data_IF_403539405492
#
_entry.id   IF_403539405492
#
_cell.length_a   1.000
_cell.length_b   1.000
_cell.length_c   1.000
_cell.angle_alpha   90.00
_cell.angle_beta   90.00
_cell.angle_gamma   90.00
#
_symmetry.space_group_name_H-M   'P 1'
#
loop_
_entity.id
_entity.type
_entity.pdbx_description
1 polymer ?
#
# COMPACT_ATOMS: atom_id res chain seq x y z
N UNK A 1 -20.56 -7.62 17.65
CA UNK A 1 -19.74 -6.24 18.55
C UNK A 1 -18.65 -6.50 18.65
N UNK A 2 -17.92 -7.56 18.90
CA UNK A 2 -16.54 -7.90 19.49
C UNK A 2 -15.69 -7.99 17.87
N UNK A 3 -16.09 -8.64 16.72
CA UNK A 3 -15.21 -9.20 15.81
C UNK A 3 -14.64 -7.80 15.36
N UNK A 4 -15.37 -6.72 15.07
CA UNK A 4 -15.61 -5.30 14.38
C UNK A 4 -14.43 -4.74 14.82
N UNK A 5 -14.29 -4.65 16.38
CA UNK A 5 -13.50 -4.30 17.07
C UNK A 5 -11.99 -4.74 17.03
N UNK A 6 -11.86 -6.50 16.95
CA UNK A 6 -10.79 -6.86 16.91
C UNK A 6 -10.09 -6.51 15.26
N UNK A 7 -10.93 -6.59 13.98
CA UNK A 7 -10.38 -6.27 12.44
C UNK A 7 -9.85 -4.56 13.09
N UNK A 8 -10.56 -3.51 13.40
CA UNK A 8 -10.12 -1.87 13.80
C UNK A 8 -8.56 -1.93 14.41
N UNK A 9 -8.48 -3.15 15.48
CA UNK A 9 -7.10 -3.03 15.58
C UNK A 9 -6.19 -3.49 15.16
N UNK A 10 -6.75 -5.33 14.12
CA UNK A 10 -5.34 -5.05 13.23
C UNK A 10 -5.02 -4.28 12.25
N UNK A 11 -6.30 -3.42 11.79
CA UNK A 11 -5.96 -2.37 10.77
C UNK A 11 -5.04 -1.34 11.53
N UNK A 12 -5.02 -1.00 12.53
CA UNK A 12 -4.33 -0.07 13.38
C UNK A 12 -3.51 -0.15 13.08
N UNK A 13 -2.73 -1.63 13.75
CA UNK A 13 -1.20 -2.19 13.93
C UNK A 13 -0.82 -2.65 12.59
N UNK A 14 -1.56 -2.90 11.41
CA UNK A 14 -0.81 -3.10 10.27
C UNK A 14 -0.48 -1.95 9.10
N UNK A 15 -1.57 -0.66 9.70
CA UNK A 15 -1.00 0.67 9.44
C UNK A 15 0.39 1.30 9.81
N UNK A 16 0.42 0.95 11.19
CA UNK A 16 2.02 1.74 12.03
C UNK A 16 3.17 0.48 11.30
N UNK A 17 2.89 -0.90 10.90
CA UNK A 17 4.11 -1.69 10.51
C UNK A 17 4.44 -0.82 8.93
N UNK A 18 3.05 -0.44 8.17
CA UNK A 18 3.78 0.18 6.88
C UNK A 18 4.24 1.52 6.77
N UNK A 19 3.69 2.59 7.75
CA UNK A 19 4.46 3.44 8.48
C UNK A 19 6.46 3.36 8.68
N UNK A 20 6.11 1.79 9.29
CA UNK A 20 7.53 1.70 9.50
C UNK A 20 8.73 0.98 8.63
N UNK A 21 7.79 0.41 7.75
CA UNK A 21 8.07 0.46 6.75
C UNK A 21 8.51 1.23 5.77
N UNK A 22 7.94 2.34 5.46
CA UNK A 22 8.09 3.27 4.55
C UNK A 22 9.30 4.46 5.41
N UNK A 23 9.27 4.49 6.82
CA UNK A 23 10.71 5.00 7.32
C UNK A 23 11.18 4.85 7.08
N UNK A 24 11.82 3.15 7.34
CA UNK A 24 12.84 2.71 6.98
C UNK A 24 13.34 2.50 5.32
N UNK A 25 12.43 2.46 4.59
CA UNK A 25 12.69 2.26 2.98
C UNK A 25 12.89 4.08 2.64
N UNK A 26 12.55 4.85 3.35
CA UNK A 26 13.62 6.43 3.34
C UNK A 26 14.73 6.51 3.81
N UNK A 27 14.74 5.80 4.91
CA UNK A 27 16.28 6.08 5.41
C UNK A 27 17.70 5.27 4.46
N UNK A 28 16.89 4.16 4.17
CA UNK A 28 17.60 3.31 3.35
C UNK A 28 17.89 4.17 2.03
N UNK A 29 16.85 4.98 1.38
CA UNK A 29 17.05 5.53 0.27
C UNK A 29 17.89 6.49 0.24
N UNK A 30 17.59 7.73 1.94
CA UNK A 30 18.38 8.45 1.57
C UNK A 30 19.93 8.53 2.19
N UNK A 31 20.35 6.96 2.42
CA UNK A 31 21.59 6.52 2.93
C UNK A 31 22.56 6.13 1.39
N UNK A 32 21.72 5.39 0.80
CA UNK A 32 22.01 4.86 -0.37
C UNK A 32 22.30 6.06 -1.07
N UNK A 33 21.66 7.67 -1.63
CA UNK A 33 21.73 8.96 -1.86
C UNK A 33 22.91 9.52 -1.66
N UNK A 34 23.51 9.58 -0.25
CA UNK A 34 24.70 10.01 0.58
C UNK A 34 25.65 9.17 0.26
N UNK A 35 25.77 7.75 0.67
CA UNK A 35 26.53 7.08 0.18
C UNK A 35 26.63 7.05 -1.50
N UNK A 36 27.61 7.53 -1.95
CA UNK A 36 28.62 7.23 -3.15
C UNK A 36 27.86 6.48 -4.55
N UNK A 37 26.74 5.53 -3.94
CA UNK A 37 26.43 3.94 -4.83
C UNK A 37 25.88 4.76 -5.53
N UNK A 38 26.31 4.10 -6.99
CA UNK A 38 25.75 4.76 -8.41
C UNK A 38 24.19 4.93 -8.64
N UNK A 39 23.44 5.75 -9.15
CA UNK A 39 22.12 6.05 -9.55
C UNK A 39 21.80 4.53 -9.80
N UNK A 40 22.38 3.84 -11.02
CA UNK A 40 21.67 2.67 -11.50
C UNK A 40 21.90 1.19 -10.56
N UNK A 41 22.23 1.00 -9.54
CA UNK A 41 22.29 -0.03 -8.47
C UNK A 41 20.92 0.36 -7.90
N UNK A 42 20.62 1.53 -7.25
CA UNK A 42 19.63 1.88 -7.01
C UNK A 42 17.92 1.85 -7.71
N UNK A 43 18.13 2.40 -9.06
CA UNK A 43 17.35 2.10 -9.73
C UNK A 43 17.09 0.41 -10.06
N UNK A 44 17.90 -0.44 -10.45
CA UNK A 44 18.30 -1.55 -10.60
C UNK A 44 17.26 -2.39 -9.48
N UNK A 45 17.77 -2.04 -8.07
CA UNK A 45 16.74 -2.21 -6.96
C UNK A 45 15.53 -2.43 -7.33
N UNK A 46 15.54 -0.81 -6.94
CA UNK A 46 13.74 -0.35 -7.16
C UNK A 46 12.80 -1.31 -8.05
N UNK A 47 13.89 -2.00 -9.26
CA UNK A 47 13.13 -2.37 -10.76
C UNK A 47 13.10 -3.75 -9.69
N UNK A 48 14.10 -4.39 -9.32
CA UNK A 48 13.68 -5.61 -8.99
C UNK A 48 12.78 -5.57 -7.77
N UNK A 49 12.31 -4.68 -7.37
CA UNK A 49 11.24 -4.98 -5.94
C UNK A 49 9.62 -5.02 -6.71
N UNK A 50 9.98 -3.74 -7.72
CA UNK A 50 8.59 -3.92 -8.47
C UNK A 50 7.89 -4.64 -9.38
N UNK A 51 9.37 -5.70 -10.05
CA UNK A 51 8.37 -6.96 -10.71
C UNK A 51 8.36 -7.68 -9.92
N UNK A 52 9.08 -7.88 -8.29
CA UNK A 52 8.32 -8.95 -7.43
C UNK A 52 6.78 -8.28 -7.24
N UNK A 53 6.57 -7.32 -6.76
CA UNK A 53 5.43 -7.22 -6.02
C UNK A 53 4.29 -7.77 -7.83
N UNK A 54 4.85 -7.00 -8.96
CA UNK A 54 3.91 -7.83 -10.18
C UNK A 54 3.86 -8.97 -9.74
N UNK A 55 4.79 -9.61 -9.54
CA UNK A 55 4.65 -11.26 -9.93
C UNK A 55 3.92 -11.73 -8.30
N UNK A 56 3.79 -11.60 -7.54
CA UNK A 56 2.71 -11.79 -6.30
C UNK A 56 1.46 -11.25 -7.02
N UNK A 57 1.40 -10.48 -7.20
CA UNK A 57 -0.36 -9.60 -7.43
C UNK A 57 -1.02 -10.74 -8.85
N UNK A 58 0.28 -10.74 -9.36
CA UNK A 58 -0.24 -12.28 -10.75
C UNK A 58 -0.33 -13.78 -9.87
N UNK A 59 0.44 -14.23 -8.79
CA UNK A 59 0.15 -15.27 -8.25
C UNK A 59 -1.21 -15.17 -7.83
N UNK A 60 -1.49 -13.72 -7.02
CA UNK A 60 -2.81 -13.67 -6.02
C UNK A 60 -3.76 -13.84 -6.97
N UNK A 61 -3.72 -13.27 -8.31
CA UNK A 61 -4.69 -12.66 -9.29
C UNK A 61 -5.05 -14.75 -9.83
N UNK A 62 -4.22 -15.36 -9.91
CA UNK A 62 -4.27 -16.57 -10.66
C UNK A 62 -4.54 -17.61 -9.47
N UNK A 63 -4.50 -17.75 -7.92
CA UNK A 63 -4.78 -17.98 -6.94
C UNK A 63 -5.62 -18.13 -6.71
N UNK A 64 -6.59 -16.80 -6.42
CA UNK A 64 -7.13 -16.34 -5.77
C UNK A 64 -6.89 -16.37 -4.13
N UNK A 65 -5.62 -16.70 -3.64
CA UNK A 65 -5.34 -16.93 -2.48
C UNK A 65 -4.37 -15.37 -2.32
N UNK A 66 -4.96 -14.82 -1.08
CA UNK A 66 -4.43 -13.39 -0.43
C UNK A 66 -2.86 -13.97 0.31
N UNK A 67 -1.58 -13.32 -0.06
CA UNK A 67 -0.02 -13.37 0.00
C UNK A 67 -0.49 -12.53 1.11
N UNK A 68 0.50 -12.14 2.27
CA UNK A 68 0.88 -11.23 3.39
C UNK A 68 0.92 -11.67 4.63
N UNK A 69 0.81 -10.87 5.36
CA UNK A 69 1.17 -11.65 6.65
C UNK A 69 -0.40 -11.89 7.19
N UNK A 70 -0.23 -12.90 8.55
CA UNK A 70 -1.76 -13.24 8.98
C UNK A 70 -2.41 -11.89 9.67
N UNK A 71 -2.17 -10.87 9.68
CA UNK A 71 -2.92 -9.61 10.12
C UNK A 71 -3.92 -9.16 8.53
N UNK A 72 -2.99 -9.00 7.61
CA UNK A 72 -3.37 -8.62 6.15
C UNK A 72 -4.14 -9.55 5.52
N UNK A 73 -3.99 -11.05 5.48
CA UNK A 73 -5.03 -11.86 5.18
C UNK A 73 -6.35 -11.79 6.32
N UNK A 74 -6.41 -11.52 7.34
CA UNK A 74 -7.98 -11.66 8.17
C UNK A 74 -8.46 -10.54 7.28
N UNK A 75 -7.45 -9.31 7.27
CA UNK A 75 -8.37 -7.99 6.99
C UNK A 75 -9.17 -8.16 5.97
N UNK A 76 -8.36 -8.80 5.02
CA UNK A 76 -8.76 -8.86 3.20
C UNK A 76 -9.81 -9.74 3.28
N UNK A 77 -9.53 -10.75 4.33
CA UNK A 77 -10.49 -11.78 4.25
C UNK A 77 -12.00 -11.53 4.33
N UNK A 78 -12.05 -10.45 5.53
CA UNK A 78 -13.38 -9.41 6.51
C UNK A 78 -13.22 -8.65 5.04
N UNK A 79 -12.95 -7.67 4.59
CA UNK A 79 -13.29 -7.17 3.14
C UNK A 79 -13.81 -7.95 2.36
N UNK A 80 -13.24 -8.98 1.54
CA UNK A 80 -14.12 -9.57 0.46
C UNK A 80 -15.41 -10.58 1.05
N UNK A 81 -15.70 -10.50 1.96
CA UNK A 81 -17.14 -11.09 2.37
C UNK A 81 -17.96 -9.70 2.69
N UNK A 82 -17.43 -9.08 2.89
CA UNK A 82 -18.72 -7.34 3.00
C UNK A 82 -18.80 -6.71 1.81
N UNK A 83 -17.83 -6.71 0.86
CA UNK A 83 -17.55 -6.13 -0.50
C UNK A 83 -18.38 -6.48 -1.19
N UNK A 84 -18.29 -8.60 -1.39
CA UNK A 84 -18.48 -8.99 -2.34
C UNK A 84 -17.41 -9.50 -3.19
N UNK A 85 -16.91 -10.40 -3.76
CA UNK A 85 -16.11 -11.04 -4.36
C UNK A 85 -16.00 -10.10 -5.62
N UNK A 86 -17.10 -9.90 -6.88
CA UNK A 86 -16.52 -8.87 -7.97
C UNK A 86 -16.42 -7.43 -7.40
N UNK A 87 -17.00 -7.32 -6.24
CA UNK A 87 -16.10 -5.61 -6.26
C UNK A 87 -14.62 -5.58 -5.20
N UNK A 88 -14.51 -6.46 -4.66
CA UNK A 88 -13.42 -6.37 -3.96
C UNK A 88 -12.05 -6.91 -5.51
N UNK A 89 -12.41 -7.59 -6.25
CA UNK A 89 -12.04 -8.23 -7.23
C UNK A 89 -11.15 -6.80 -7.83
N UNK A 90 -12.35 -5.80 -8.03
CA UNK A 90 -12.34 -4.89 -8.87
C UNK A 90 -11.44 -3.47 -8.50
N UNK A 91 -11.83 -3.60 -7.41
CA UNK A 91 -10.80 -2.64 -6.14
C UNK A 91 -9.57 -2.57 -6.08
N UNK A 92 -9.18 -4.08 -6.09
CA UNK A 92 -7.73 -4.61 -5.82
C UNK A 92 -6.68 -4.63 -7.28
N UNK A 93 -7.87 -4.63 -8.52
CA UNK A 93 -6.99 -4.19 -10.21
C UNK A 93 -7.28 -3.00 -10.24
N UNK A 94 -8.11 -2.20 -9.47
CA UNK A 94 -7.37 -0.81 -9.77
C UNK A 94 -6.55 -0.08 -8.70
N UNK A 95 -6.44 -0.52 -7.33
CA UNK A 95 -5.72 0.27 -6.96
C UNK A 95 -4.03 -0.33 -7.57
N UNK A 96 -3.74 -2.32 -7.70
CA UNK A 96 -2.70 -2.54 -8.65
C UNK A 96 -2.34 -1.47 -10.36
N UNK A 97 -3.31 -1.11 -10.52
CA UNK A 97 -3.03 -0.82 -12.56
C UNK A 97 -2.27 0.79 -11.92
N UNK A 98 -2.95 1.18 -10.57
CA UNK A 98 -2.49 2.58 -10.18
C UNK A 98 -1.19 2.58 -10.00
N UNK A 99 -0.28 1.41 -8.66
CA UNK A 99 0.32 1.28 -8.61
C UNK A 99 1.68 0.46 -9.56
N UNK A 100 1.42 -0.13 -10.60
CA UNK A 100 2.13 -0.15 -11.49
C UNK A 100 2.29 1.18 -12.41
N UNK A 101 1.06 1.94 -12.84
CA UNK A 101 1.40 3.91 -13.21
C UNK A 101 2.56 4.37 -13.01
N UNK A 102 2.38 4.20 -10.75
CA UNK A 102 3.47 5.72 -10.50
C UNK A 102 4.24 4.52 -10.16
N UNK A 103 4.61 2.93 -10.19
CA UNK A 103 5.89 2.69 -10.54
C UNK A 103 6.84 2.95 -12.34
N UNK A 104 6.16 2.61 -13.08
CA UNK A 104 6.69 3.18 -14.25
C UNK A 104 6.84 5.08 -14.13
N UNK A 105 6.17 5.71 -13.59
CA UNK A 105 6.18 7.04 -13.56
C UNK A 105 7.66 7.21 -13.01
N UNK A 106 7.68 6.88 -11.51
CA UNK A 106 8.89 7.10 -11.12
C UNK A 106 10.32 6.63 -11.47
N UNK A 107 10.21 5.58 -12.11
CA UNK A 107 11.17 4.61 -12.33
C UNK A 107 11.75 5.64 -13.87
N UNK A 108 11.00 6.21 -14.62
CA UNK A 108 10.70 6.87 -15.84
C UNK A 108 12.00 8.00 -15.55
N UNK A 109 11.19 9.08 -14.62
CA UNK A 109 11.60 9.67 -13.84
C UNK A 109 12.93 9.27 -13.18
N UNK A 110 13.19 8.85 -12.49
CA UNK A 110 15.04 8.19 -12.29
C UNK A 110 15.60 8.36 -13.50
N UNK A 111 15.14 7.58 -14.23
CA UNK A 111 16.33 7.50 -15.76
C UNK A 111 16.38 8.74 -16.50
N UNK A 112 15.30 9.07 -16.93
CA UNK A 112 15.66 10.40 -17.74
C UNK A 112 15.79 11.59 -17.22
N UNK A 113 15.41 12.01 -15.96
CA UNK A 113 15.06 13.48 -15.13
C UNK A 113 16.77 13.47 -14.73
N UNK A 114 17.54 14.58 -14.61
CA UNK A 114 18.29 14.51 -13.47
C UNK A 114 17.92 15.50 -12.17
N UNK A 115 17.15 14.96 -11.53
CA UNK A 115 16.45 15.17 -10.24
C UNK A 115 17.79 15.40 -9.54
N UNK A 116 17.83 16.75 -9.37
CA UNK A 116 18.77 17.65 -8.03
C UNK A 116 18.74 16.72 -6.89
N UNK A 117 19.07 15.92 -6.53
CA UNK A 117 18.96 15.22 -5.54
C UNK A 117 19.69 15.32 -4.32
N UNK A 118 20.55 16.60 -4.26
CA UNK A 118 21.77 17.42 -3.65
C UNK A 118 21.25 17.88 -2.79
N UNK A 119 21.07 18.90 -3.32
CA UNK A 119 21.19 20.54 -2.67
C UNK A 119 19.85 20.82 -1.84
N UNK A 120 18.87 20.53 -1.79
CA UNK A 120 17.85 20.72 -1.11
C UNK A 120 17.49 21.11 0.58
N UNK A 121 18.59 20.01 1.10
CA UNK A 121 18.69 20.17 2.59
C UNK A 121 17.37 19.82 3.21
N UNK A 122 16.12 19.10 2.44
CA UNK A 122 14.58 19.05 3.09
C UNK A 122 14.97 17.49 2.95
N UNK A 123 14.49 17.18 3.74
CA UNK A 123 14.01 15.86 4.27
C UNK A 123 13.20 15.30 2.86
N UNK A 124 13.25 14.17 2.46
CA UNK A 124 12.69 13.71 1.20
C UNK A 124 11.24 13.38 1.97
N UNK A 125 11.25 13.08 3.02
CA UNK A 125 10.02 12.76 3.98
C UNK A 125 8.88 14.05 3.50
N UNK A 126 9.30 15.23 3.67
CA UNK A 126 8.36 16.36 3.31
C UNK A 126 7.46 16.50 2.04
N UNK A 127 8.16 15.80 0.92
CA UNK A 127 7.49 15.98 -0.45
C UNK A 127 6.61 15.06 -0.20
N UNK A 128 6.34 13.90 0.51
CA UNK A 128 5.71 12.60 0.54
C UNK A 128 4.55 12.92 1.74
N UNK A 129 4.93 13.66 3.04
CA UNK A 129 3.65 13.35 4.21
C UNK A 129 2.24 13.71 3.60
N UNK A 130 2.32 14.34 2.27
CA UNK A 130 0.89 14.59 1.53
C UNK A 130 0.09 13.50 1.02
N UNK A 131 1.11 12.60 0.15
CA UNK A 131 1.28 11.11 -0.17
C UNK A 131 0.20 10.47 1.17
N UNK A 132 0.77 10.12 2.35
CA UNK A 132 1.10 9.56 3.22
C UNK A 132 -0.37 9.68 4.01
N UNK A 133 -0.99 11.22 4.21
CA UNK A 133 -1.70 11.47 4.49
C UNK A 133 -3.40 11.24 3.78
N UNK A 134 -2.85 11.50 2.29
CA UNK A 134 -3.97 11.22 1.41
C UNK A 134 -4.36 9.72 1.13
N UNK A 135 -3.49 8.62 1.43
CA UNK A 135 -3.65 7.21 1.39
C UNK A 135 -3.93 6.60 2.80
N UNK A 136 -3.80 7.12 3.96
CA UNK A 136 -4.12 6.63 5.03
C UNK A 136 -5.49 7.65 4.94
N UNK A 137 -6.22 8.37 4.78
CA UNK A 137 -7.36 9.29 4.52
C UNK A 137 -8.38 8.36 3.91
N UNK A 138 -8.14 7.73 2.57
CA UNK A 138 -8.37 7.33 1.83
C UNK A 138 -8.80 6.17 2.67
N UNK A 139 -8.26 5.18 2.88
CA UNK A 139 -8.20 3.59 3.67
C UNK A 139 -9.15 4.09 4.86
N UNK A 140 -9.19 5.30 5.47
CA UNK A 140 -9.96 5.07 6.73
C UNK A 140 -11.29 5.16 6.08
N UNK A 141 -11.56 6.56 5.27
CA UNK A 141 -13.13 6.41 4.43
C UNK A 141 -13.42 5.44 4.29
N UNK A 142 -12.78 4.63 3.45
CA UNK A 142 -13.02 3.16 2.96
C UNK A 142 -13.39 1.93 4.18
N UNK A 143 -12.81 1.95 5.59
CA UNK A 143 -12.87 1.24 6.09
C UNK A 143 -14.40 1.35 7.01
N UNK A 144 -14.44 3.02 6.91
CA UNK A 144 -15.40 3.13 8.11
C UNK A 144 -16.95 2.75 7.02
N UNK A 145 -16.77 3.14 5.65
CA UNK A 145 -17.72 2.74 4.61
C UNK A 145 -18.15 1.17 4.88
N UNK A 146 -17.13 0.46 4.41
CA UNK A 146 -17.34 -1.13 4.35
C UNK A 146 -18.13 -1.43 6.37
N UNK A 147 -17.67 -0.79 7.04
CA UNK A 147 -17.96 -1.12 8.65
C UNK A 147 -19.35 -0.81 8.68
N UNK A 148 -20.20 0.61 8.30
CA UNK A 148 -21.00 1.17 8.05
C UNK A 148 -22.24 0.41 7.37
N UNK A 149 -22.08 -0.37 6.43
CA UNK A 149 -22.93 -1.32 5.70
C UNK A 149 -23.22 -2.40 6.05
N UNK A 150 -22.13 -3.04 7.04
CA UNK A 150 -22.28 -4.42 7.95
C UNK A 150 -23.25 -3.73 9.08
N UNK A 151 -23.49 -2.13 9.58
CA UNK A 151 -24.58 -2.17 10.56
C UNK A 151 -25.63 -2.13 10.00
N UNK A 152 -25.91 -1.97 8.74
CA UNK A 152 -27.17 -1.78 8.29
C UNK A 152 -27.69 -3.03 8.12
N UNK A 153 -26.84 -3.59 7.56
CA UNK A 153 -27.55 -5.20 7.36
C UNK A 153 -27.73 -5.91 8.18
N UNK A 154 -27.28 -5.55 9.86
CA UNK A 154 -27.27 -6.64 10.89
C UNK A 154 -29.07 -5.70 11.59
N UNK A 155 -28.79 -5.02 11.18
CA UNK A 155 -30.34 -3.67 11.90
C UNK A 155 -31.47 -4.48 10.50
N UNK A 156 -31.74 -4.54 9.32
CA UNK A 156 -32.48 -4.91 8.49
C UNK A 156 -32.60 -6.39 8.42
N UNK A 157 -31.77 -7.26 8.86
CA UNK A 157 -32.23 -8.58 8.95
C UNK A 157 -32.12 -9.40 10.33
N UNK A 158 -32.51 -8.73 11.42
CA UNK A 158 -32.64 -8.63 12.69
C UNK A 158 -32.23 -10.18 13.36
N UNK A 159 -30.55 -10.75 13.48
CA UNK A 159 -30.27 -10.93 14.02
C UNK A 159 -29.09 -10.85 14.87
#
# INVERSE_FOLDING_TARGET
MKENQTIRSLRIRHFIQIIVWVLLAEGLAHYLLVSDVSKNIFAAALGVLLVGVVFIFFYQKKTGKVVGTPTHKKIMEYERDRLGEKKWQRQRNIGFSFMVLLAILAFSALWFLDLPMEETGRSVFSYYIGSIIGVSGGYWSRAKKIDQKSHEEKANYGT
#
